data_IF_511083701681
#
_entry.id   IF_511083701681
#
_cell.length_a   1.000
_cell.length_b   1.000
_cell.length_c   1.000
_cell.angle_alpha   90.00
_cell.angle_beta   90.00
_cell.angle_gamma   90.00
#
_symmetry.space_group_name_H-M   'P 1'
#
loop_
_entity.id
_entity.type
_entity.pdbx_description
1 polymer ?
#
# COMPACT_ATOMS: atom_id res chain seq x y z
N UNK A 1 22.46 11.89 -42.84
CA UNK A 1 22.45 12.17 -41.09
C UNK A 1 23.02 11.28 -40.28
N UNK A 2 23.95 11.32 -39.64
CA UNK A 2 25.24 10.86 -39.41
C UNK A 2 24.35 9.76 -37.78
N UNK A 3 24.42 8.50 -38.08
CA UNK A 3 23.83 7.63 -36.86
C UNK A 3 24.51 7.45 -35.89
N UNK A 4 25.76 8.26 -35.96
CA UNK A 4 26.34 8.17 -34.47
C UNK A 4 25.93 9.19 -33.45
N UNK A 5 24.72 10.02 -33.76
CA UNK A 5 24.01 11.01 -33.13
C UNK A 5 23.35 10.08 -32.17
N UNK A 6 22.04 9.18 -32.96
CA UNK A 6 21.11 8.85 -32.94
C UNK A 6 21.76 7.43 -32.01
N UNK A 7 22.42 7.06 -32.43
CA UNK A 7 23.16 5.72 -31.20
C UNK A 7 23.11 6.11 -29.58
N UNK A 8 24.22 7.93 -29.80
CA UNK A 8 24.38 8.06 -28.81
C UNK A 8 22.97 8.58 -27.61
N UNK A 9 21.97 9.07 -28.22
CA UNK A 9 20.71 9.37 -27.80
C UNK A 9 20.08 8.26 -27.37
N UNK A 10 19.82 7.01 -28.28
CA UNK A 10 19.75 6.04 -27.64
C UNK A 10 20.00 5.13 -26.80
N UNK A 11 21.09 4.97 -26.58
CA UNK A 11 21.41 5.01 -25.24
C UNK A 11 21.31 5.47 -23.96
N UNK A 12 21.44 6.69 -23.97
CA UNK A 12 20.68 8.00 -22.87
C UNK A 12 19.30 7.75 -22.59
N UNK A 13 18.30 6.92 -23.37
CA UNK A 13 17.26 6.80 -23.01
C UNK A 13 17.16 5.22 -22.99
N UNK A 14 17.88 4.37 -23.51
CA UNK A 14 17.66 3.50 -22.66
C UNK A 14 18.06 3.41 -20.92
N UNK A 15 19.19 4.03 -20.79
CA UNK A 15 19.64 4.11 -19.49
C UNK A 15 18.99 4.92 -18.81
N UNK A 16 18.21 6.15 -19.04
CA UNK A 16 16.61 7.04 -18.10
C UNK A 16 15.60 5.87 -18.13
N UNK A 17 14.96 5.05 -19.02
CA UNK A 17 14.06 4.01 -18.40
C UNK A 17 14.40 3.05 -17.62
N UNK A 18 15.76 2.54 -17.30
CA UNK A 18 16.21 1.61 -16.71
C UNK A 18 16.43 2.41 -15.18
N UNK A 19 17.01 3.43 -15.31
CA UNK A 19 17.07 4.52 -14.18
C UNK A 19 15.18 4.69 -13.49
N UNK A 20 14.49 4.85 -14.29
CA UNK A 20 13.16 5.52 -13.84
C UNK A 20 12.25 4.02 -13.54
N UNK A 21 12.63 2.34 -14.01
CA UNK A 21 12.04 1.04 -13.49
C UNK A 21 12.79 0.85 -12.29
N UNK A 22 13.96 1.26 -12.05
CA UNK A 22 14.51 0.97 -11.10
C UNK A 22 13.86 1.80 -9.67
N UNK A 23 14.14 2.81 -9.68
CA UNK A 23 13.46 4.54 -9.08
C UNK A 23 11.78 3.58 -9.05
N UNK A 24 11.07 3.22 -9.55
CA UNK A 24 9.69 2.70 -9.67
C UNK A 24 9.81 1.38 -8.97
N UNK A 25 10.77 1.02 -8.60
CA UNK A 25 10.82 -0.61 -8.24
C UNK A 25 11.31 -0.27 -6.34
N UNK A 26 11.60 0.42 -6.19
CA UNK A 26 12.01 0.80 -5.12
C UNK A 26 10.47 1.91 -4.11
N UNK A 27 9.64 2.84 -5.32
CA UNK A 27 8.38 3.07 -4.81
C UNK A 27 7.26 1.87 -4.67
N UNK A 28 7.41 0.84 -5.36
CA UNK A 28 6.76 0.11 -5.30
C UNK A 28 6.83 -1.02 -4.16
N UNK A 29 8.43 -1.01 -3.51
CA UNK A 29 8.87 -1.65 -2.36
C UNK A 29 8.93 -0.44 -1.17
N UNK A 30 7.96 0.20 -1.53
CA UNK A 30 7.86 1.58 -0.10
C UNK A 30 7.22 0.67 1.20
N UNK A 31 6.88 -0.76 1.16
CA UNK A 31 6.36 -1.54 1.36
C UNK A 31 7.64 -2.59 2.82
N UNK A 32 8.81 -1.95 2.93
CA UNK A 32 9.05 -3.03 4.31
C UNK A 32 8.18 -3.57 5.08
N UNK A 33 8.45 -4.36 5.41
CA UNK A 33 7.33 -5.56 5.58
C UNK A 33 6.38 -5.04 6.71
N UNK A 34 5.30 -4.65 6.33
CA UNK A 34 4.43 -4.07 7.68
C UNK A 34 3.97 -5.62 8.28
N UNK A 35 4.22 -5.02 9.59
CA UNK A 35 4.82 -6.46 10.30
C UNK A 35 2.82 -6.99 10.41
N UNK A 36 2.67 -8.24 10.45
CA UNK A 36 0.88 -8.78 10.13
C UNK A 36 0.65 -8.55 12.00
N UNK A 37 -0.31 -8.35 12.43
CA UNK A 37 -0.68 -7.68 14.04
C UNK A 37 -1.96 -8.43 13.92
N UNK A 38 -2.49 -9.08 15.24
CA UNK A 38 -3.50 -9.37 15.26
C UNK A 38 -4.55 -8.58 15.65
N UNK A 39 -5.73 -8.42 14.66
CA UNK A 39 -7.00 -7.47 14.91
C UNK A 39 -7.05 -6.65 16.30
N UNK A 40 -7.17 -7.27 17.16
CA UNK A 40 -7.12 -7.35 18.55
C UNK A 40 -6.28 -5.67 18.56
N UNK A 41 -4.88 -6.94 18.65
CA UNK A 41 -3.87 -5.19 18.95
C UNK A 41 -3.95 -4.36 18.18
N UNK A 42 -4.50 -4.10 17.19
CA UNK A 42 -4.26 -3.06 16.02
C UNK A 42 -5.57 -2.21 16.85
N UNK A 43 -6.96 -2.93 16.78
CA UNK A 43 -7.44 -2.08 17.82
C UNK A 43 -7.26 -1.20 19.15
N UNK A 44 -6.22 -1.91 19.99
CA UNK A 44 -5.47 -1.82 21.17
C UNK A 44 -4.67 -0.66 20.77
N UNK A 45 -4.23 -0.74 19.53
CA UNK A 45 -3.43 0.42 19.19
C UNK A 45 -4.05 1.66 18.59
N UNK A 46 -5.38 1.35 17.82
CA UNK A 46 -6.24 2.85 17.72
C UNK A 46 -6.65 3.15 19.16
N UNK A 47 -6.89 2.26 20.16
CA UNK A 47 -7.46 2.86 21.34
C UNK A 47 -6.38 4.00 21.58
N UNK A 48 -4.98 3.31 21.95
CA UNK A 48 -4.05 4.01 23.08
C UNK A 48 -3.74 5.34 21.66
N UNK A 49 -4.21 5.36 20.78
CA UNK A 49 -3.84 6.78 19.49
C UNK A 49 -2.31 6.60 19.36
N UNK A 50 -2.10 5.45 18.81
CA UNK A 50 -0.78 4.97 18.41
C UNK A 50 -0.96 4.61 16.63
N UNK A 51 -1.92 4.80 16.33
CA UNK A 51 -2.42 4.85 15.07
C UNK A 51 -2.39 6.20 14.51
N UNK A 52 -1.83 6.67 13.49
CA UNK A 52 -2.29 8.03 12.67
C UNK A 52 -2.93 8.13 11.51
N UNK A 53 -2.75 7.13 11.20
CA UNK A 53 -4.20 6.34 9.40
C UNK A 53 -4.16 5.05 9.39
N UNK A 54 -4.96 4.65 8.20
CA UNK A 54 -4.90 3.46 8.09
C UNK A 54 -6.12 3.54 6.43
N UNK A 55 -5.35 2.52 5.77
CA UNK A 55 -6.34 2.48 4.48
C UNK A 55 -7.08 0.96 4.88
N UNK A 56 -8.35 0.68 4.34
CA UNK A 56 -8.96 -0.24 4.47
C UNK A 56 -9.08 -0.62 3.00
N UNK A 57 -8.92 -1.88 2.81
CA UNK A 57 -9.22 -2.31 1.42
C UNK A 57 -10.04 -3.74 1.25
N UNK A 58 -10.91 -3.94 0.30
CA UNK A 58 -12.19 -4.97 0.66
C UNK A 58 -11.25 -6.15 -0.66
N UNK A 59 -11.06 -7.15 0.19
CA UNK A 59 -10.91 -8.61 -1.37
C UNK A 59 -11.84 -9.45 -0.92
N UNK A 60 -11.66 -10.47 -1.86
CA UNK A 60 -12.12 -11.71 -1.92
C UNK A 60 -11.91 -12.95 -0.38
N UNK A 61 -11.23 -12.54 0.54
CA UNK A 61 -10.60 -13.24 1.63
C UNK A 61 -10.78 -12.38 3.02
N UNK A 62 -12.18 -11.14 2.33
CA UNK A 62 -11.92 -10.50 3.59
C UNK A 62 -11.70 -9.13 3.72
N UNK A 63 -11.20 -8.19 4.57
CA UNK A 63 -10.91 -6.53 4.48
C UNK A 63 -9.30 -6.86 4.98
N UNK A 64 -8.69 -6.55 4.81
CA UNK A 64 -6.84 -6.08 4.74
C UNK A 64 -7.02 -4.22 4.94
N UNK A 65 -6.01 -3.96 6.29
CA UNK A 65 -5.79 -2.80 7.23
C UNK A 65 -4.60 -2.28 6.92
N UNK A 66 -3.90 -1.46 6.48
CA UNK A 66 -2.73 -0.88 6.40
C UNK A 66 -2.83 0.37 7.01
N UNK A 67 -2.08 0.15 8.03
CA UNK A 67 -2.18 1.10 9.35
C UNK A 67 -0.86 1.98 9.26
N UNK A 68 -0.55 3.18 10.13
CA UNK A 68 0.82 3.95 9.70
C UNK A 68 0.95 4.20 10.89
N UNK A 69 1.52 4.18 12.00
CA UNK A 69 1.39 4.32 13.56
C UNK A 69 2.13 5.79 13.65
N UNK A 70 2.00 6.01 14.44
CA UNK A 70 2.56 8.13 15.27
C UNK A 70 3.72 7.60 15.06
N UNK A 71 4.75 6.63 14.95
CA UNK A 71 6.50 6.48 14.95
C UNK A 71 6.00 5.78 13.73
N UNK A 72 5.43 6.56 12.57
CA UNK A 72 5.75 6.27 10.83
C UNK A 72 6.50 4.74 10.39
N UNK A 73 5.59 3.70 11.48
CA UNK A 73 5.91 2.13 11.40
C UNK A 73 4.81 2.19 10.51
N UNK A 74 4.66 0.90 9.35
CA UNK A 74 3.65 0.54 8.72
C UNK A 74 3.10 -1.01 9.25
N UNK A 75 2.16 -1.18 9.36
CA UNK A 75 1.46 -2.35 10.65
C UNK A 75 0.40 -2.47 9.09
N UNK A 76 -0.03 -4.18 9.54
CA UNK A 76 -0.86 -4.77 8.60
C UNK A 76 -1.83 -5.64 9.54
N UNK A 77 -3.34 -5.65 9.21
CA UNK A 77 -4.13 -6.48 9.75
C UNK A 77 -5.39 -6.76 9.10
N UNK A 78 -6.30 -7.72 9.27
CA UNK A 78 -7.37 -8.20 8.80
C UNK A 78 -8.66 -8.21 9.69
N UNK A 79 -9.67 -7.79 8.86
CA UNK A 79 -11.18 -7.69 9.78
C UNK A 79 -12.04 -8.40 8.93
N UNK A 80 -12.64 -8.79 9.57
CA UNK A 80 -13.78 -9.33 8.99
C UNK A 80 -14.50 -8.28 8.15
N UNK A 81 -15.34 -8.82 7.37
CA UNK A 81 -16.66 -7.86 6.52
C UNK A 81 -17.49 -7.20 7.41
N UNK A 82 -18.01 -8.26 8.79
CA UNK A 82 -19.04 -7.97 9.40
C UNK A 82 -18.47 -7.20 10.54
N UNK A 83 -17.27 -6.29 10.62
CA UNK A 83 -16.94 -5.74 11.74
C UNK A 83 -17.84 -4.09 11.41
N UNK A 84 -18.80 -4.12 12.17
CA UNK A 84 -19.41 -2.40 12.10
C UNK A 84 -18.40 -1.48 12.88
N UNK A 85 -17.97 -1.98 13.36
CA UNK A 85 -17.17 -1.62 14.89
C UNK A 85 -15.98 -0.17 14.14
N UNK A 86 -15.32 -1.40 13.78
CA UNK A 86 -14.23 -0.13 13.06
C UNK A 86 -14.11 1.17 12.89
N UNK A 87 -14.83 1.15 11.84
CA UNK A 87 -15.22 2.34 11.13
C UNK A 87 -15.13 3.52 12.61
N UNK A 88 -16.46 3.39 13.42
CA UNK A 88 -16.27 4.12 14.84
C UNK A 88 -15.64 4.00 15.65
N UNK A 89 -14.79 3.54 15.63
CA UNK A 89 -13.11 2.82 16.96
C UNK A 89 -12.29 4.01 16.24
N UNK A 90 -12.08 4.11 14.51
CA UNK A 90 -10.85 4.96 14.12
C UNK A 90 -11.56 6.36 13.97
N UNK A 91 -12.54 6.44 13.91
CA UNK A 91 -13.07 8.28 14.27
C UNK A 91 -13.16 8.43 15.76
N UNK A 92 -13.71 7.68 16.82
CA UNK A 92 -13.35 8.50 18.11
C UNK A 92 -12.01 8.12 18.88
N UNK A 93 -10.88 8.00 17.87
CA UNK A 93 -9.69 7.90 18.58
C UNK A 93 -8.87 9.01 17.76
N UNK A 94 -9.36 9.74 16.55
CA UNK A 94 -8.95 10.51 15.59
C UNK A 94 -7.96 10.04 14.47
N UNK A 95 -8.09 8.55 14.08
CA UNK A 95 -7.42 8.05 13.46
C UNK A 95 -7.54 8.62 11.41
N UNK A 96 -6.79 8.64 11.11
CA UNK A 96 -7.36 9.46 9.46
C UNK A 96 -7.39 8.13 8.47
N UNK A 97 -8.52 8.10 7.99
CA UNK A 97 -8.75 6.46 7.13
C UNK A 97 -9.17 7.00 5.75
N UNK A 98 -8.93 6.03 5.04
CA UNK A 98 -10.02 5.83 3.80
C UNK A 98 -9.98 4.21 3.09
N UNK A 99 -11.21 4.50 2.43
CA UNK A 99 -11.62 3.35 2.11
C UNK A 99 -11.08 3.19 0.50
N UNK A 100 -10.43 1.60 0.26
CA UNK A 100 -10.05 1.60 -1.17
C UNK A 100 -11.10 0.25 -1.69
N UNK A 101 -11.69 0.73 -3.04
CA UNK A 101 -12.48 -0.28 -3.79
C UNK A 101 -11.36 -1.49 -3.94
N UNK A 102 -11.54 -3.18 -3.78
CA UNK A 102 -11.03 -3.86 -4.65
C UNK A 102 -10.07 -3.44 -5.66
N UNK A 103 -8.63 -3.77 -5.61
CA UNK A 103 -8.13 -3.97 -7.21
C UNK A 103 -8.61 -5.02 -7.89
N UNK A 104 -9.26 -5.17 -9.30
CA UNK A 104 -10.08 -5.56 -10.01
C UNK A 104 -8.18 -6.82 -10.15
N UNK A 105 -7.87 -7.56 -9.95
CA UNK A 105 -6.73 -8.67 -10.45
C UNK A 105 -6.48 -8.23 -11.72
N UNK A 106 -5.79 -7.72 -12.40
CA UNK A 106 -5.26 -7.36 -13.60
C UNK A 106 -5.76 -8.76 -14.56
N UNK A 107 -7.03 -8.06 -15.20
CA UNK A 107 -7.27 -9.10 -16.29
C UNK A 107 -6.41 -9.54 -17.47
N UNK A 108 -5.52 -8.83 -17.32
CA UNK A 108 -4.46 -9.89 -18.19
C UNK A 108 -3.90 -11.13 -17.77
N UNK A 109 -4.03 -11.24 -16.39
CA UNK A 109 -3.37 -12.64 -15.48
C UNK A 109 -3.96 -13.65 -15.74
N UNK A 110 -5.48 -13.49 -15.94
CA UNK A 110 -6.47 -14.75 -15.83
C UNK A 110 -6.86 -14.86 -17.66
N UNK A 111 -6.31 -14.09 -18.56
CA UNK A 111 -6.31 -14.71 -19.84
C UNK A 111 -4.56 -15.62 -20.38
N UNK A 112 -3.98 -15.65 -19.62
CA UNK A 112 -2.79 -16.33 -19.82
C UNK A 112 -2.12 -17.59 -19.40
#
# INVERSE_FOLDING_TARGET
>A
MNNQWFSKIAVWLVIALVLFTVFKQFDARGTTGSGMMGYSDFLEEVRNKHIKSAIIQEGQGGTEIIAVTTDDRRVKTTATYLDRGLVGDLINNGVKFDVKAREEGSLLMTLL
#
